data_IF_825492079794
#
_entry.id   IF_825492079794
#
_cell.length_a   1.000
_cell.length_b   1.000
_cell.length_c   1.000
_cell.angle_alpha   90.00
_cell.angle_beta   90.00
_cell.angle_gamma   90.00
#
_symmetry.space_group_name_H-M   'P 1'
#
loop_
_entity.id
_entity.type
_entity.pdbx_description
1 polymer ?
#
# COMPACT_ATOMS: atom_id res chain seq x y z
N UNK A 1 -7.84 12.93 8.75
CA UNK A 1 -8.13 12.65 6.99
C UNK A 1 -9.35 11.46 6.86
N UNK A 2 -9.70 10.62 7.67
CA UNK A 2 -10.91 10.21 7.41
C UNK A 2 -12.30 10.51 8.25
N UNK A 3 -11.74 11.95 8.70
CA UNK A 3 -13.02 11.64 9.65
C UNK A 3 -14.22 12.51 8.94
N UNK A 4 -14.31 13.11 8.10
CA UNK A 4 -15.50 13.42 6.77
C UNK A 4 -15.75 12.22 5.74
N UNK A 5 -15.24 10.72 5.93
CA UNK A 5 -15.59 9.66 5.26
C UNK A 5 -17.06 8.57 5.99
N UNK A 6 -17.45 8.27 4.48
CA UNK A 6 -18.69 7.24 5.03
C UNK A 6 -17.87 6.02 6.47
N UNK A 7 -18.47 5.46 7.12
CA UNK A 7 -17.70 5.10 8.27
C UNK A 7 -17.72 3.79 7.64
N UNK A 8 -18.71 3.08 6.51
CA UNK A 8 -18.03 2.07 6.53
C UNK A 8 -16.90 1.81 5.65
N UNK A 9 -16.84 2.58 4.41
CA UNK A 9 -15.64 3.00 3.24
C UNK A 9 -14.48 3.38 4.40
N UNK A 10 -14.21 3.65 5.57
CA UNK A 10 -13.09 4.44 6.42
C UNK A 10 -12.96 3.18 7.26
N UNK A 11 -13.34 2.02 7.60
CA UNK A 11 -13.47 1.11 8.16
C UNK A 11 -12.45 0.42 7.69
N UNK A 12 -12.81 -0.52 6.33
CA UNK A 12 -12.56 -1.10 5.07
C UNK A 12 -10.98 -0.55 5.16
N UNK A 13 -10.64 0.70 4.51
CA UNK A 13 -9.44 1.40 3.89
C UNK A 13 -8.55 1.25 5.65
N UNK A 14 -9.22 1.63 6.78
CA UNK A 14 -8.32 1.38 7.73
C UNK A 14 -7.77 -0.48 7.92
N UNK A 15 -8.48 -1.04 7.92
CA UNK A 15 -8.73 -2.91 8.12
C UNK A 15 -7.30 -3.05 6.98
N UNK A 16 -7.71 -2.67 5.69
CA UNK A 16 -6.42 -2.68 4.61
C UNK A 16 -5.43 -1.92 4.99
N UNK A 17 -5.33 -0.39 4.92
CA UNK A 17 -3.90 -0.87 5.48
C UNK A 17 -3.12 -1.29 6.76
N UNK A 18 -3.70 -2.06 7.94
CA UNK A 18 -3.39 -2.52 8.32
C UNK A 18 -2.96 -4.12 7.89
N UNK A 19 -3.68 -4.54 7.31
CA UNK A 19 -3.14 -6.14 6.22
C UNK A 19 -1.86 -5.53 5.91
N UNK A 20 -1.84 -4.46 5.19
CA UNK A 20 -0.44 -4.27 4.47
C UNK A 20 0.86 -4.41 5.24
N UNK A 21 1.21 -4.14 6.67
CA UNK A 21 1.66 -4.80 7.48
C UNK A 21 2.02 -5.97 7.42
N UNK A 22 0.94 -7.01 7.54
CA UNK A 22 1.25 -8.36 6.97
C UNK A 22 1.75 -9.15 6.15
N UNK A 23 1.35 -8.63 4.93
CA UNK A 23 1.87 -8.43 3.41
C UNK A 23 3.32 -8.44 3.52
N UNK A 24 4.20 -7.58 3.89
CA UNK A 24 5.75 -7.41 4.17
C UNK A 24 6.35 -8.69 4.94
N UNK A 25 5.84 -9.25 5.81
CA UNK A 25 6.31 -10.21 6.25
C UNK A 25 5.81 -11.79 5.67
N UNK A 26 4.72 -11.73 5.45
CA UNK A 26 4.23 -12.83 4.15
C UNK A 26 5.04 -13.25 3.45
N UNK A 27 5.43 -11.93 2.30
CA UNK A 27 6.01 -12.12 0.90
C UNK A 27 8.02 -12.32 1.29
N UNK A 28 8.52 -12.02 2.56
CA UNK A 28 9.49 -12.06 3.21
C UNK A 28 9.73 -13.99 3.31
N UNK A 29 8.66 -14.06 4.08
CA UNK A 29 8.65 -15.64 4.57
C UNK A 29 8.36 -16.81 3.41
N UNK A 30 7.63 -16.24 2.66
CA UNK A 30 7.80 -16.94 1.09
C UNK A 30 8.85 -16.87 0.07
N UNK A 31 8.90 -15.66 0.11
CA UNK A 31 10.83 -15.66 -0.85
C UNK A 31 11.89 -16.75 0.27
N UNK A 32 11.66 -16.79 1.40
CA UNK A 32 13.33 -17.34 2.03
C UNK A 32 12.69 -18.40 2.08
N UNK A 33 11.69 -19.44 2.03
CA UNK A 33 11.18 -20.71 2.01
C UNK A 33 11.38 -21.25 0.57
N UNK A 34 11.15 -20.24 -0.29
CA UNK A 34 11.53 -21.12 -1.49
C UNK A 34 13.09 -20.93 -2.15
N UNK A 35 13.72 -19.69 -1.81
CA UNK A 35 14.92 -20.15 -2.11
C UNK A 35 15.85 -18.97 -1.34
N UNK A 36 15.61 -17.91 -0.99
CA UNK A 36 16.60 -17.29 -0.17
C UNK A 36 17.64 -16.15 -1.34
N UNK A 37 17.05 -16.43 -2.58
CA UNK A 37 18.07 -15.60 -3.17
C UNK A 37 17.57 -14.41 -3.75
N UNK A 38 18.34 -13.21 -3.32
CA UNK A 38 17.62 -11.66 -2.78
C UNK A 38 17.54 -11.21 -4.80
N UNK A 39 18.47 -11.70 -5.64
CA UNK A 39 17.97 -11.54 -7.22
C UNK A 39 16.41 -11.37 -7.14
N UNK A 40 15.90 -12.99 -6.97
CA UNK A 40 14.63 -13.26 -7.15
C UNK A 40 13.46 -12.44 -6.31
N UNK A 41 14.34 -11.89 -4.88
CA UNK A 41 13.37 -11.09 -3.97
C UNK A 41 13.47 -9.56 -4.86
N UNK A 42 14.34 -9.25 -5.40
CA UNK A 42 14.41 -7.97 -6.67
C UNK A 42 13.07 -7.94 -7.38
N UNK A 43 13.41 -9.58 -8.04
CA UNK A 43 12.17 -9.27 -9.41
C UNK A 43 11.05 -9.32 -8.53
N UNK A 44 10.48 -10.12 -7.98
CA UNK A 44 9.54 -9.78 -7.01
C UNK A 44 9.19 -8.69 -6.78
N UNK A 45 9.55 -7.96 -6.00
CA UNK A 45 9.53 -6.47 -5.94
C UNK A 45 9.55 -5.68 -7.16
N UNK A 46 9.94 -6.13 -8.20
CA UNK A 46 10.09 -5.11 -9.59
C UNK A 46 8.58 -5.62 -9.77
N UNK A 47 8.02 -6.98 -9.87
CA UNK A 47 6.82 -7.60 -10.60
C UNK A 47 5.87 -6.78 -9.88
N UNK A 48 5.84 -6.71 -8.44
CA UNK A 48 4.26 -6.30 -7.73
C UNK A 48 4.50 -5.04 -7.74
N UNK A 49 5.46 -3.82 -7.98
CA UNK A 49 5.45 -2.47 -8.42
C UNK A 49 4.65 -2.31 -9.97
N UNK A 50 5.35 -3.27 -10.85
CA UNK A 50 4.64 -3.06 -12.12
C UNK A 50 3.12 -3.51 -12.44
N UNK A 51 3.12 -4.30 -11.27
CA UNK A 51 1.15 -4.89 -11.09
C UNK A 51 0.26 -4.20 -10.39
N UNK A 52 0.55 -3.68 -9.43
CA UNK A 52 0.37 -2.20 -8.57
C UNK A 52 -0.40 -0.98 -9.82
N UNK A 53 0.85 -0.60 -10.20
CA UNK A 53 1.03 0.49 -10.92
C UNK A 53 -0.02 0.69 -12.06
N UNK A 54 -0.46 -1.25 -12.64
CA UNK A 54 -0.77 -1.23 -13.60
C UNK A 54 -2.78 -1.49 -13.56
N UNK A 55 -2.75 -2.19 -12.15
CA UNK A 55 -4.39 -2.08 -11.96
C UNK A 55 -4.97 -0.50 -10.96
N UNK A 56 -3.30 0.24 -10.33
CA UNK A 56 -4.04 1.18 -10.13
C UNK A 56 -4.30 2.18 -10.71
N UNK A 57 -3.59 2.36 -12.08
CA UNK A 57 -3.67 3.07 -13.31
C UNK A 57 -5.05 2.25 -13.63
N UNK A 58 -5.55 1.19 -14.05
CA UNK A 58 -7.47 1.10 -14.20
C UNK A 58 -8.24 1.40 -13.42
N UNK A 59 -8.13 1.44 -12.52
CA UNK A 59 -8.69 1.97 -11.25
C UNK A 59 -8.81 3.10 -10.95
N UNK A 60 -7.80 4.27 -11.26
CA UNK A 60 -8.05 5.60 -11.33
C UNK A 60 -8.96 5.92 -12.70
N UNK A 61 -8.45 5.37 -13.89
CA UNK A 61 -9.28 6.02 -15.20
C UNK A 61 -10.98 5.50 -15.07
N UNK A 62 -11.22 4.23 -14.32
CA UNK A 62 -12.55 4.12 -14.26
C UNK A 62 -13.54 4.76 -13.12
N UNK A 63 -12.42 5.14 -11.96
CA UNK A 63 -13.14 6.42 -11.07
C UNK A 63 -13.05 7.35 -11.79
N UNK A 64 -12.57 8.09 -12.94
CA UNK A 64 -12.41 9.22 -13.48
C UNK A 64 -13.37 9.40 -14.85
N UNK A 65 -13.56 8.22 -15.02
CA UNK A 65 -14.86 8.19 -16.17
C UNK A 65 -16.01 8.27 -15.46
N UNK A 66 -16.36 7.71 -14.25
CA UNK A 66 -17.68 7.77 -13.56
C UNK A 66 -17.87 9.32 -13.19
N UNK A 67 -16.75 9.55 -12.85
CA UNK A 67 -16.27 11.32 -12.61
C UNK A 67 -17.20 12.21 -13.33
N UNK A 68 -16.64 11.52 -14.87
CA UNK A 68 -16.65 12.86 -16.14
C UNK A 68 -15.47 13.59 -16.02
N UNK A 69 -14.08 13.39 -15.38
CA UNK A 69 -12.68 14.07 -15.50
C UNK A 69 -12.05 13.33 -15.83
N UNK A 70 -12.27 12.44 -16.93
CA UNK A 70 -11.57 12.09 -17.76
C UNK A 70 -10.22 12.84 -18.55
N UNK A 71 -10.80 13.68 -19.12
CA UNK A 71 -10.17 14.74 -20.11
C UNK A 71 -9.91 15.99 -19.54
N UNK A 72 -9.92 15.78 -18.01
CA UNK A 72 -9.28 16.96 -17.43
C UNK A 72 -7.91 17.25 -17.01
N UNK A 73 -7.81 18.21 -17.72
CA UNK A 73 -6.00 18.10 -17.80
C UNK A 73 -5.29 18.49 -16.29
N UNK A 74 -6.55 19.29 -15.13
CA UNK A 74 -6.48 18.91 -13.50
C UNK A 74 -5.78 17.58 -12.87
N UNK A 75 -6.98 16.94 -13.65
CA UNK A 75 -7.20 15.26 -13.02
C UNK A 75 -5.56 14.94 -13.43
N UNK A 76 -4.93 14.84 -14.40
CA UNK A 76 -4.37 14.26 -15.37
C UNK A 76 -2.83 15.01 -14.13
N UNK A 77 -2.50 15.81 -13.73
CA UNK A 77 -1.77 17.11 -13.28
C UNK A 77 -1.35 16.47 -11.92
N UNK A 78 -2.47 16.44 -11.44
CA UNK A 78 -2.42 15.79 -9.54
C UNK A 78 -2.38 14.48 -9.78
N UNK A 79 -2.97 13.70 -10.61
CA UNK A 79 -2.46 11.76 -10.89
C UNK A 79 -0.89 12.56 -11.10
N UNK A 80 -0.26 12.85 -11.77
CA UNK A 80 1.52 12.58 -12.28
C UNK A 80 2.25 13.08 -10.49
N UNK A 81 1.40 14.33 -10.08
CA UNK A 81 2.38 15.17 -8.77
C UNK A 81 2.20 13.94 -7.99
N UNK A 82 1.06 13.11 -7.98
CA UNK A 82 1.03 11.99 -6.62
C UNK A 82 1.37 10.89 -7.12
N UNK A 83 1.81 10.39 -8.69
CA UNK A 83 2.61 9.46 -8.94
C UNK A 83 4.22 9.71 -8.47
N UNK A 84 4.85 11.00 -8.92
CA UNK A 84 6.16 11.29 -8.35
C UNK A 84 6.24 11.03 -6.98
N UNK A 85 5.05 11.95 -6.00
CA UNK A 85 5.08 11.65 -4.46
C UNK A 85 5.86 10.44 -4.00
N UNK A 86 4.48 9.85 -4.55
CA UNK A 86 4.39 8.31 -4.21
C UNK A 86 6.27 7.36 -4.68
N UNK A 87 6.19 7.44 -6.07
CA UNK A 87 7.70 7.11 -6.10
C UNK A 87 8.74 7.09 -4.97
N UNK A 88 8.91 8.69 -4.91
CA UNK A 88 9.76 8.81 -3.76
C UNK A 88 9.72 8.92 -2.35
N UNK A 89 8.15 8.41 -2.12
CA UNK A 89 7.88 7.81 -0.47
C UNK A 89 8.46 6.05 -0.76
N UNK A 90 8.00 5.39 -1.48
CA UNK A 90 8.34 3.66 -2.07
C UNK A 90 9.56 3.76 -2.16
N UNK A 91 10.32 4.15 -2.79
CA UNK A 91 11.61 3.91 -3.54
C UNK A 91 12.73 3.48 -2.64
N UNK A 92 12.66 4.38 -1.63
CA UNK A 92 13.41 4.91 -0.31
C UNK A 92 13.35 2.93 0.22
N UNK A 93 12.18 2.82 0.33
CA UNK A 93 11.71 1.59 1.03
C UNK A 93 12.01 0.14 0.57
N UNK A 94 11.63 0.26 -1.02
CA UNK A 94 12.08 -1.11 -1.93
C UNK A 94 13.54 -0.89 -1.91
N UNK A 95 14.69 -0.25 -2.24
CA UNK A 95 15.82 -0.27 -2.03
C UNK A 95 16.03 -0.77 -0.38
N UNK A 96 15.68 -0.19 0.16
CA UNK A 96 16.12 -0.95 2.45
C UNK A 96 16.04 -2.49 1.75
N UNK A 97 14.54 -2.78 1.40
CA UNK A 97 13.85 -4.13 1.70
C UNK A 97 15.14 -5.17 0.49
N UNK A 98 15.71 -4.36 -1.02
CA UNK A 98 16.51 -5.03 -1.56
C UNK A 98 17.87 -5.27 -0.93
N UNK A 99 18.32 -4.89 0.30
CA UNK A 99 19.83 -4.87 1.05
C UNK A 99 19.72 -6.36 1.63
N UNK A 100 20.93 -7.01 1.52
CA UNK A 100 21.53 -7.60 1.90
C UNK A 100 21.29 -7.88 3.71
N UNK A 101 20.65 -8.66 4.25
CA UNK A 101 20.14 -9.13 5.80
C UNK A 101 19.46 -7.72 6.14
N UNK A 102 18.42 -7.04 5.29
CA UNK A 102 17.41 -6.74 6.08
C UNK A 102 16.13 -7.34 5.97
N UNK A 103 15.27 -7.28 7.21
CA UNK A 103 14.56 -8.04 7.66
C UNK A 103 13.20 -7.14 7.69
N UNK A 104 11.53 -7.92 7.15
CA UNK A 104 10.94 -6.73 7.10
C UNK A 104 9.98 -5.83 8.52
N UNK A 105 10.43 -6.45 9.86
CA UNK A 105 10.28 -6.12 10.84
C UNK A 105 11.39 -4.85 11.30
N UNK A 106 12.79 -4.66 10.84
CA UNK A 106 13.81 -3.44 10.19
C UNK A 106 12.95 -2.35 9.95
N UNK A 107 11.60 -2.12 9.47
CA UNK A 107 10.84 -0.89 9.04
C UNK A 107 9.64 -0.97 9.62
N UNK A 108 9.19 0.27 10.14
CA UNK A 108 8.54 0.61 11.50
C UNK A 108 7.11 0.94 10.46
N UNK A 109 5.97 -0.08 11.52
CA UNK A 109 4.85 -0.30 11.22
C UNK A 109 4.02 1.07 11.51
N UNK A 110 3.30 1.35 10.15
CA UNK A 110 2.66 2.48 9.98
C UNK A 110 1.62 2.96 11.38
N UNK A 111 1.18 4.30 11.71
CA UNK A 111 0.64 4.68 12.36
C UNK A 111 -1.03 4.02 12.46
N UNK A 112 -1.48 3.52 11.27
CA UNK A 112 -2.45 3.28 10.81
C UNK A 112 -3.29 1.83 11.71
N UNK A 113 -2.30 0.79 11.69
CA UNK A 113 -2.28 -0.60 12.66
C UNK A 113 -2.64 -0.39 14.32
N UNK A 114 -1.80 1.09 14.48
CA UNK A 114 -2.33 1.28 15.72
C UNK A 114 -3.54 1.92 16.13
N UNK A 115 -3.93 1.93 15.15
CA UNK A 115 -5.66 3.27 14.90
C UNK A 115 -6.89 2.55 14.78
N UNK A 116 -6.38 1.11 13.99
CA UNK A 116 -7.19 0.10 13.41
C UNK A 116 -7.67 -0.69 14.52
N UNK A 117 -6.56 -1.00 15.42
CA UNK A 117 -6.72 -1.99 16.57
C UNK A 117 -7.12 -1.01 18.00
N UNK A 118 -7.22 0.18 17.94
CA UNK A 118 -8.10 1.08 18.86
C UNK A 118 -9.56 1.01 18.39
N UNK A 119 -9.81 1.07 17.15
CA UNK A 119 -11.08 1.47 17.29
C UNK A 119 -11.99 0.04 17.01
N UNK A 120 -11.31 -1.20 16.51
CA UNK A 120 -11.82 -2.36 16.56
C UNK A 120 -11.69 -2.97 18.20
N UNK A 121 -10.93 -2.61 19.08
CA UNK A 121 -10.97 -3.26 20.48
C UNK A 121 -12.34 -2.42 21.03
N UNK A 122 -12.56 -1.34 20.73
CA UNK A 122 -13.56 -0.43 20.75
C UNK A 122 -14.92 -0.59 20.84
N UNK A 123 -14.77 -1.03 19.56
CA UNK A 123 -16.21 -1.64 18.93
C UNK A 123 -16.99 -3.13 19.47
N UNK A 124 -15.94 -3.59 19.82
CA UNK A 124 -16.04 -5.13 20.34
C UNK A 124 -16.32 -5.28 22.05
N UNK A 125 -16.11 -3.95 22.57
CA UNK A 125 -17.13 -3.88 24.03
C UNK A 125 -18.43 -3.40 23.67
N UNK A 126 -18.98 -2.90 22.46
CA UNK A 126 -20.19 -2.09 22.63
C UNK A 126 -21.18 -3.20 22.32
N UNK A 127 -20.62 -4.56 22.18
CA UNK A 127 -21.52 -5.79 21.50
C UNK A 127 -21.90 -6.68 23.10
#
# INVERSE_FOLDING_TARGET
>A
MFDDADPTARRLFLWHLAEEVEHKGAAHDVWQSFSGSRLRYVAGIVVSICLLAFFSLIGTLSLLWVERRLFSPRAHWNLLVWSITYIFEFLPLAVVSALPGHHPDDLADPVYLTTWLRIEVDNRHEL
#
